data_IF_148218774835
#
_entry.id   IF_148218774835
#
_cell.length_a   1.000
_cell.length_b   1.000
_cell.length_c   1.000
_cell.angle_alpha   90.00
_cell.angle_beta   90.00
_cell.angle_gamma   90.00
#
_symmetry.space_group_name_H-M   'P 1'
#
loop_
_entity.id
_entity.type
_entity.pdbx_description
1 polymer ?
#
# COMPACT_ATOMS: atom_id res chain seq x y z
N UNK A 1 41.36 7.91 28.30
CA UNK A 1 39.65 7.05 27.91
C UNK A 1 39.21 8.44 27.15
N UNK A 2 39.13 8.12 25.55
CA UNK A 2 38.42 8.94 24.63
C UNK A 2 36.90 9.24 25.23
N UNK A 3 36.06 10.30 25.05
CA UNK A 3 34.58 10.12 25.73
C UNK A 3 34.06 9.18 24.85
N UNK A 4 33.12 8.07 25.25
CA UNK A 4 32.42 7.67 24.07
C UNK A 4 31.69 8.45 23.23
N UNK A 5 31.26 9.45 23.33
CA UNK A 5 30.70 10.52 22.64
C UNK A 5 30.81 10.70 21.38
N UNK A 6 31.72 10.58 20.81
CA UNK A 6 32.84 10.85 19.81
C UNK A 6 32.78 9.89 18.43
N UNK A 7 32.82 8.19 18.79
CA UNK A 7 32.83 7.18 18.26
C UNK A 7 31.47 7.36 16.93
N UNK A 8 31.70 7.20 15.90
CA UNK A 8 31.21 6.85 14.21
C UNK A 8 29.78 5.74 15.20
N UNK A 9 28.45 6.05 14.96
CA UNK A 9 27.91 4.38 14.50
C UNK A 9 28.02 2.99 14.54
N UNK A 10 28.27 2.08 15.15
CA UNK A 10 28.77 1.01 14.57
C UNK A 10 27.32 -0.42 14.87
N UNK A 11 27.28 -1.46 14.25
CA UNK A 11 26.85 -2.44 14.33
C UNK A 11 27.81 -3.70 14.40
N UNK A 12 27.17 -4.74 15.23
CA UNK A 12 28.03 -5.62 15.57
C UNK A 12 26.63 -6.72 15.96
N UNK A 13 27.09 -7.54 14.97
CA UNK A 13 26.41 -8.81 14.89
C UNK A 13 26.94 -10.11 16.38
N UNK A 14 25.67 -10.17 16.57
CA UNK A 14 25.97 -11.28 18.27
C UNK A 14 25.69 -12.28 17.66
N UNK A 15 27.03 -13.22 17.70
CA UNK A 15 27.20 -14.75 17.57
C UNK A 15 26.53 -15.22 18.99
N UNK A 16 25.35 -15.85 18.67
CA UNK A 16 24.42 -16.95 19.16
C UNK A 16 24.81 -17.99 18.86
N UNK A 17 25.43 -19.06 19.67
CA UNK A 17 25.46 -20.53 19.74
C UNK A 17 24.21 -20.93 20.18
N UNK A 18 23.12 -20.69 18.97
CA UNK A 18 21.62 -21.53 19.47
C UNK A 18 21.68 -22.23 18.57
N UNK A 19 20.97 -23.27 18.85
CA UNK A 19 20.22 -24.47 18.29
C UNK A 19 18.74 -24.00 17.18
N UNK A 20 18.63 -22.47 16.76
CA UNK A 20 17.29 -21.95 16.17
C UNK A 20 18.25 -20.65 15.67
N UNK A 21 17.63 -20.41 14.28
CA UNK A 21 17.99 -19.67 13.73
C UNK A 21 16.76 -18.03 14.10
N UNK A 22 17.77 -17.29 13.60
CA UNK A 22 16.83 -15.95 13.60
C UNK A 22 15.53 -16.04 12.83
N UNK A 23 14.72 -14.75 13.20
CA UNK A 23 13.50 -15.11 12.23
C UNK A 23 13.37 -13.31 11.74
N UNK A 24 12.86 -13.58 10.52
CA UNK A 24 12.36 -12.11 9.96
C UNK A 24 12.31 -10.91 10.83
N UNK A 25 11.01 -10.89 11.76
CA UNK A 25 11.08 -9.81 12.69
C UNK A 25 11.95 -9.27 13.41
N UNK A 26 13.19 -10.55 13.87
CA UNK A 26 14.05 -9.78 14.29
C UNK A 26 15.10 -8.79 13.47
N UNK A 27 14.91 -8.50 11.90
CA UNK A 27 15.31 -7.59 11.36
C UNK A 27 14.44 -6.65 11.32
N UNK A 28 13.39 -6.59 11.04
CA UNK A 28 12.30 -5.41 11.44
C UNK A 28 12.24 -4.87 12.62
N UNK A 29 12.70 -5.70 13.56
CA UNK A 29 12.70 -4.64 15.11
C UNK A 29 14.15 -4.42 15.45
N UNK A 30 15.09 -4.79 15.01
CA UNK A 30 16.71 -4.14 14.76
C UNK A 30 15.86 -2.50 14.10
N UNK A 31 15.32 -2.50 12.78
CA UNK A 31 15.07 -1.34 12.04
C UNK A 31 14.46 -0.77 12.88
N UNK A 32 13.38 -0.81 13.67
CA UNK A 32 12.50 -0.53 14.82
C UNK A 32 13.58 0.36 15.82
N UNK A 33 14.02 -0.71 16.49
CA UNK A 33 14.99 0.05 17.29
C UNK A 33 15.95 0.85 17.33
N UNK A 34 16.73 0.97 16.02
CA UNK A 34 17.25 2.29 15.51
C UNK A 34 16.86 3.24 15.75
N UNK A 35 15.80 3.24 14.73
CA UNK A 35 14.49 4.62 15.07
C UNK A 35 14.20 4.82 15.78
N UNK A 36 14.20 4.32 17.03
CA UNK A 36 13.97 4.86 18.15
C UNK A 36 12.65 4.48 18.70
N UNK A 37 11.85 3.73 17.81
CA UNK A 37 10.81 3.31 17.76
C UNK A 37 10.09 2.85 19.41
N UNK A 38 8.56 3.67 19.68
CA UNK A 38 8.39 3.47 20.88
C UNK A 38 8.24 2.06 21.30
N UNK A 39 9.02 1.20 22.43
CA UNK A 39 8.39 0.37 22.71
C UNK A 39 8.94 -0.95 22.72
N UNK A 40 10.24 -1.19 21.32
CA UNK A 40 11.04 -2.07 20.90
C UNK A 40 12.14 -1.92 21.78
N UNK A 41 12.17 -3.62 21.94
CA UNK A 41 13.04 -3.61 22.75
C UNK A 41 14.91 -3.82 22.32
N UNK A 42 16.30 -4.09 22.83
CA UNK A 42 17.65 -3.90 22.20
C UNK A 42 16.96 -5.50 21.46
N UNK A 43 17.32 -5.24 20.60
CA UNK A 43 17.47 -6.61 19.34
C UNK A 43 18.73 -7.72 19.95
N UNK A 44 17.77 -8.88 19.63
CA UNK A 44 18.74 -9.52 20.40
C UNK A 44 19.95 -10.42 19.37
N UNK A 45 19.32 -10.16 17.82
CA UNK A 45 20.87 -10.53 16.70
C UNK A 45 21.96 -9.58 16.66
N UNK A 46 21.84 -8.50 16.99
CA UNK A 46 22.89 -7.14 17.27
C UNK A 46 22.79 -6.05 18.04
N UNK A 47 24.32 -5.93 18.43
CA UNK A 47 24.04 -4.84 19.23
C UNK A 47 24.83 -3.61 18.73
N UNK A 48 24.24 -2.37 18.26
CA UNK A 48 23.87 -0.92 17.99
C UNK A 48 24.31 0.01 19.09
N UNK A 49 25.86 0.37 18.57
CA UNK A 49 26.78 1.75 19.69
C UNK A 49 26.32 2.73 18.71
N UNK A 50 26.17 4.05 19.62
CA UNK A 50 26.21 5.20 19.55
C UNK A 50 24.31 5.78 18.44
N UNK A 51 23.78 4.44 18.31
CA UNK A 51 22.62 4.27 17.69
C UNK A 51 22.10 5.88 17.58
N UNK A 52 22.09 6.94 18.77
CA UNK A 52 21.48 8.05 18.34
C UNK A 52 21.89 9.35 17.62
N UNK A 53 23.16 8.88 17.17
CA UNK A 53 23.61 9.29 15.77
C UNK A 53 22.86 8.49 14.24
N UNK A 54 22.51 7.14 14.78
CA UNK A 54 21.61 6.99 12.74
C UNK A 54 20.82 7.74 13.02
N UNK A 55 20.35 7.94 12.09
CA UNK A 55 18.91 9.00 11.84
C UNK A 55 17.96 8.51 11.09
N UNK A 56 18.68 7.32 9.93
CA UNK A 56 17.85 6.40 9.33
C UNK A 56 18.15 4.95 8.84
N UNK A 57 17.15 4.33 7.92
CA UNK A 57 17.47 3.41 8.14
C UNK A 57 16.84 3.09 6.26
N UNK A 58 17.60 2.00 5.36
CA UNK A 58 17.21 1.34 4.21
C UNK A 58 17.67 0.43 4.67
N UNK A 59 16.02 -0.83 4.00
CA UNK A 59 15.91 -1.57 4.40
C UNK A 59 15.75 -2.42 2.74
N UNK A 60 16.43 -3.05 2.24
CA UNK A 60 16.72 -4.09 1.04
C UNK A 60 16.36 -5.13 0.99
N UNK A 61 15.20 -5.90 0.17
CA UNK A 61 15.29 -7.25 0.16
C UNK A 61 15.17 -7.23 -1.50
N UNK A 62 16.25 -8.34 -1.62
CA UNK A 62 16.46 -8.54 -2.72
C UNK A 62 16.95 -9.94 -3.05
N UNK A 63 15.21 -11.04 -3.82
CA UNK A 63 15.25 -12.32 -3.78
C UNK A 63 15.94 -12.54 -4.91
N UNK A 64 16.69 -14.10 -5.11
CA UNK A 64 17.32 -14.14 -6.17
C UNK A 64 18.85 -14.92 -5.64
N UNK A 65 19.09 -14.21 -4.63
CA UNK A 65 20.72 -14.30 -4.06
C UNK A 65 20.13 -15.66 -3.22
N UNK A 66 21.09 -16.68 -2.94
CA UNK A 66 20.86 -17.94 -3.13
C UNK A 66 22.54 -17.86 -1.76
N UNK A 67 21.98 -18.72 -0.74
CA UNK A 67 23.20 -19.19 0.44
C UNK A 67 24.88 -19.96 -0.68
N UNK A 68 24.76 -20.65 -1.83
CA UNK A 68 25.56 -21.04 -2.61
C UNK A 68 26.68 -19.76 -3.37
N UNK A 69 26.17 -18.38 -3.60
CA UNK A 69 26.89 -17.71 -4.69
C UNK A 69 27.04 -17.01 -3.23
N UNK A 70 27.18 -17.42 -2.01
CA UNK A 70 28.36 -16.91 -0.69
C UNK A 70 29.25 -18.34 -0.10
N UNK A 71 29.16 -19.28 -1.08
CA UNK A 71 29.92 -20.59 -0.41
C UNK A 71 29.37 -20.82 0.58
N UNK A 72 28.02 -20.77 0.83
CA UNK A 72 27.80 -21.39 2.12
C UNK A 72 26.56 -23.05 1.56
N UNK A 73 26.83 -23.70 1.70
CA UNK A 73 25.86 -25.01 1.55
C UNK A 73 24.88 -24.61 1.96
N UNK A 74 23.98 -25.58 1.10
CA UNK A 74 22.50 -25.25 1.49
C UNK A 74 22.05 -26.04 2.59
N UNK A 75 22.19 -27.33 3.04
CA UNK A 75 22.11 -28.04 4.01
C UNK A 75 22.57 -27.70 5.07
N UNK A 76 23.21 -26.54 5.44
CA UNK A 76 23.48 -26.00 6.23
C UNK A 76 22.58 -25.42 7.81
N UNK A 77 21.78 -26.16 8.23
CA UNK A 77 20.47 -25.94 9.07
C UNK A 77 21.30 -25.37 10.51
N UNK A 78 22.11 -25.27 11.10
CA UNK A 78 22.67 -24.71 12.40
C UNK A 78 23.73 -23.86 12.61
N UNK A 79 23.49 -22.97 11.18
CA UNK A 79 25.07 -21.99 11.12
C UNK A 79 23.61 -20.68 11.55
N UNK A 80 23.59 -19.90 12.44
CA UNK A 80 22.81 -18.73 12.91
C UNK A 80 23.62 -17.70 12.57
N UNK A 81 25.16 -17.57 12.25
CA UNK A 81 25.35 -16.69 10.97
C UNK A 81 27.35 -17.07 11.27
N UNK A 82 27.62 -16.76 10.05
CA UNK A 82 29.23 -16.94 9.17
C UNK A 82 29.73 -15.51 8.92
N UNK A 83 31.06 -16.03 8.97
CA UNK A 83 31.99 -14.77 8.12
C UNK A 83 31.67 -14.91 6.49
N UNK A 84 31.57 -13.83 5.44
CA UNK A 84 31.78 -14.12 4.21
C UNK A 84 33.11 -14.68 3.94
N UNK A 85 33.44 -15.89 3.61
CA UNK A 85 34.32 -16.44 3.19
C UNK A 85 34.66 -16.48 1.31
N UNK A 86 33.64 -16.26 0.93
CA UNK A 86 33.45 -16.45 -0.51
C UNK A 86 32.41 -15.86 -1.16
N UNK A 87 32.87 -15.08 -1.67
CA UNK A 87 31.80 -13.75 -2.39
C UNK A 87 31.86 -13.34 -4.25
N UNK A 88 30.99 -13.79 -4.93
CA UNK A 88 31.02 -13.33 -6.80
C UNK A 88 32.16 -12.21 -6.66
N UNK A 89 32.83 -12.03 -7.84
CA UNK A 89 34.01 -11.36 -8.03
C UNK A 89 33.01 -9.68 -8.38
N UNK A 90 31.88 -10.31 -9.15
CA UNK A 90 30.66 -9.55 -9.77
C UNK A 90 30.15 -8.99 -8.02
N UNK A 91 30.07 -9.09 -6.99
CA UNK A 91 29.11 -8.52 -5.69
C UNK A 91 30.37 -7.94 -5.31
N UNK A 92 31.12 -7.50 -5.45
CA UNK A 92 32.51 -6.03 -5.00
C UNK A 92 31.97 -5.88 -3.69
N UNK A 93 30.59 -5.64 -3.26
CA UNK A 93 29.52 -4.14 -2.61
C UNK A 93 29.50 -5.33 -1.44
N UNK A 94 29.46 -6.45 -1.05
CA UNK A 94 29.13 -7.33 -0.35
C UNK A 94 30.51 -7.56 0.50
N UNK A 95 31.44 -7.62 -0.55
CA UNK A 95 33.23 -8.02 -0.07
C UNK A 95 33.65 -6.95 0.59
N UNK A 96 33.18 -5.40 0.68
CA UNK A 96 33.96 -4.21 1.06
C UNK A 96 33.01 -3.61 2.29
N UNK A 97 31.97 -4.12 2.21
CA UNK A 97 31.09 -3.87 3.32
C UNK A 97 30.34 -4.59 4.29
N UNK A 98 30.42 -5.84 4.30
CA UNK A 98 29.89 -6.72 5.13
C UNK A 98 31.14 -7.98 5.66
N UNK A 99 30.87 -8.27 6.74
CA UNK A 99 31.73 -9.10 7.71
C UNK A 99 31.32 -10.46 7.52
N UNK A 100 29.89 -10.47 7.83
CA UNK A 100 29.09 -11.27 8.30
C UNK A 100 27.59 -11.52 7.73
N UNK A 101 27.41 -13.20 7.55
CA UNK A 101 26.27 -13.50 6.83
C UNK A 101 24.98 -13.58 8.36
N UNK A 102 23.92 -13.34 8.35
CA UNK A 102 23.17 -13.87 9.27
C UNK A 102 21.76 -14.28 8.89
N UNK A 103 21.32 -15.82 9.46
CA UNK A 103 20.72 -16.55 7.99
C UNK A 103 18.95 -16.41 9.40
N UNK A 104 18.16 -16.41 8.69
CA UNK A 104 16.92 -15.61 9.18
C UNK A 104 15.84 -16.73 8.37
N UNK A 105 15.17 -17.27 8.87
CA UNK A 105 13.66 -17.88 8.96
C UNK A 105 12.74 -16.92 7.86
N UNK A 106 12.26 -17.35 6.67
CA UNK A 106 11.08 -16.84 5.98
C UNK A 106 9.57 -16.61 7.08
N UNK A 107 9.20 -15.92 6.98
CA UNK A 107 8.00 -15.16 8.02
C UNK A 107 6.88 -16.69 6.97
N UNK A 108 6.02 -16.94 7.95
CA UNK A 108 4.98 -18.13 7.50
C UNK A 108 4.47 -18.43 8.87
N UNK A 109 4.14 -19.44 8.32
CA UNK A 109 3.50 -20.88 9.50
C UNK A 109 3.33 -21.99 8.61
N UNK A 110 2.82 -22.94 9.11
CA UNK A 110 3.15 -25.06 8.82
C UNK A 110 2.85 -25.10 7.18
N UNK A 111 2.22 -23.95 6.25
CA UNK A 111 1.39 -24.08 5.48
C UNK A 111 1.39 -23.14 4.64
N UNK A 112 1.77 -21.92 4.75
CA UNK A 112 2.19 -20.93 3.94
C UNK A 112 3.04 -20.03 4.41
N UNK A 113 3.81 -19.19 3.15
CA UNK A 113 4.56 -18.31 3.37
C UNK A 113 4.54 -17.08 3.45
N UNK A 114 4.80 -15.94 4.18
CA UNK A 114 4.00 -14.51 3.88
C UNK A 114 5.21 -14.23 3.29
N UNK A 115 4.22 -12.63 2.15
CA UNK A 115 5.25 -11.62 1.59
C UNK A 115 5.87 -11.18 2.51
N UNK A 116 7.11 -10.52 2.44
CA UNK A 116 8.32 -10.09 3.27
C UNK A 116 7.87 -8.68 3.20
N UNK A 117 7.48 -8.00 2.82
CA UNK A 117 7.22 -6.47 2.56
C UNK A 117 6.06 -6.63 3.96
N UNK A 118 4.72 -7.99 3.52
CA UNK A 118 3.92 -7.54 4.45
C UNK A 118 4.15 -7.79 6.08
N UNK A 119 5.23 -8.81 6.60
CA UNK A 119 5.71 -9.54 7.70
C UNK A 119 6.67 -7.88 8.06
N UNK A 120 7.26 -7.14 7.61
CA UNK A 120 7.69 -6.19 7.80
C UNK A 120 6.77 -5.00 8.27
N UNK A 121 6.09 -4.76 7.39
CA UNK A 121 5.15 -3.18 7.34
C UNK A 121 3.96 -3.69 8.69
N UNK A 122 3.92 -5.03 9.33
CA UNK A 122 3.02 -5.36 9.87
C UNK A 122 3.79 -5.58 11.14
N UNK A 123 3.45 -5.50 12.45
CA UNK A 123 3.22 -5.65 13.87
C UNK A 123 2.73 -6.94 14.17
N UNK A 124 2.63 -8.29 14.49
CA UNK A 124 1.68 -8.38 15.16
C UNK A 124 1.22 -8.44 16.48
N UNK A 125 -0.31 -8.55 16.60
CA UNK A 125 -0.38 -8.24 18.58
C UNK A 125 -0.05 -9.10 18.99
N UNK A 126 0.16 -9.06 20.22
CA UNK A 126 -0.20 -9.94 21.22
C UNK A 126 -1.71 -10.62 21.64
N UNK A 127 -1.59 -11.45 21.95
CA UNK A 127 -3.27 -12.30 22.15
C UNK A 127 -3.83 -11.72 23.16
N UNK A 128 -3.24 -11.23 24.39
CA UNK A 128 -3.40 -9.58 25.12
C UNK A 128 -4.33 -8.39 24.17
N UNK A 129 -3.52 -8.50 23.34
CA UNK A 129 -3.53 -6.74 22.52
C UNK A 129 -4.94 -7.19 21.66
N UNK A 130 -4.69 -8.38 20.72
CA UNK A 130 -5.52 -8.97 20.00
C UNK A 130 -7.06 -9.29 20.52
N UNK A 131 -7.10 -9.62 21.81
CA UNK A 131 -8.29 -9.81 22.73
C UNK A 131 -8.92 -8.17 23.33
N UNK A 132 -8.03 -7.28 23.71
CA UNK A 132 -8.19 -5.95 24.16
C UNK A 132 -9.29 -5.52 23.04
N UNK A 133 -8.40 -5.30 21.97
CA UNK A 133 -8.93 -4.70 20.75
C UNK A 133 -10.14 -5.56 20.36
N UNK A 134 -10.43 -6.80 20.16
CA UNK A 134 -11.89 -6.67 19.58
C UNK A 134 -12.35 -6.92 20.65
N UNK A 135 -12.88 -6.61 21.91
CA UNK A 135 -13.41 -6.22 22.79
C UNK A 135 -14.13 -4.94 22.70
N UNK A 136 -12.99 -4.32 22.24
CA UNK A 136 -13.56 -2.73 22.26
C UNK A 136 -13.84 -2.69 21.02
N UNK A 137 -13.84 -2.69 19.88
CA UNK A 137 -14.70 -2.67 18.52
C UNK A 137 -15.90 -3.54 19.11
N UNK A 138 -16.30 -5.06 19.44
CA UNK A 138 -17.53 -5.39 19.83
C UNK A 138 -18.45 -4.37 20.08
N UNK A 139 -17.92 -3.87 21.00
CA UNK A 139 -18.87 -2.76 22.34
C UNK A 139 -19.17 -1.49 21.74
N UNK A 140 -18.40 -1.24 20.42
CA UNK A 140 -18.71 0.22 20.48
C UNK A 140 -19.84 -0.12 19.15
N UNK A 141 -20.94 0.93 19.43
CA UNK A 141 -22.42 0.82 18.25
C UNK A 141 -22.05 1.74 17.25
N UNK A 142 -21.83 1.86 16.17
CA UNK A 142 -21.60 2.73 14.92
C UNK A 142 -22.58 3.75 14.28
N UNK A 143 -22.41 5.12 14.73
CA UNK A 143 -23.27 6.08 13.72
C UNK A 143 -22.43 6.56 12.22
N UNK A 144 -23.44 6.97 11.19
CA UNK A 144 -22.64 7.43 9.76
C UNK A 144 -21.60 8.39 10.02
N UNK A 145 -21.10 9.23 11.03
CA UNK A 145 -20.20 9.71 11.06
C UNK A 145 -19.65 8.95 11.84
N UNK A 146 -19.08 8.23 12.59
CA UNK A 146 -17.74 7.32 13.19
C UNK A 146 -17.14 6.57 11.88
N UNK A 147 -17.94 6.46 10.60
CA UNK A 147 -17.40 5.42 9.25
C UNK A 147 -16.87 6.87 8.26
N UNK A 148 -16.78 8.73 8.33
CA UNK A 148 -16.26 9.09 7.76
C UNK A 148 -14.87 9.30 7.42
N UNK A 149 -14.53 9.43 6.77
CA UNK A 149 -12.71 9.89 5.89
C UNK A 149 -12.55 11.12 6.87
N UNK A 150 -11.30 10.74 7.52
CA UNK A 150 -10.25 12.08 8.20
C UNK A 150 -9.84 12.40 6.99
N UNK A 151 -9.17 13.63 7.27
CA UNK A 151 -8.27 14.49 6.61
C UNK A 151 -6.78 13.85 5.98
N UNK A 152 -6.85 13.43 6.94
CA UNK A 152 -5.35 12.20 6.68
C UNK A 152 -5.65 11.25 5.54
N UNK A 153 -7.03 10.44 5.72
CA UNK A 153 -7.38 9.30 4.74
C UNK A 153 -7.54 10.31 3.22
N UNK A 154 -8.19 11.14 3.35
CA UNK A 154 -8.06 12.10 2.07
C UNK A 154 -6.49 12.21 1.35
N UNK A 155 -5.68 13.01 2.22
CA UNK A 155 -4.30 12.86 1.81
C UNK A 155 -3.56 11.69 1.32
N UNK A 156 -4.02 10.47 2.56
CA UNK A 156 -2.66 9.08 2.05
C UNK A 156 -3.31 8.86 0.58
N UNK A 157 -4.57 8.48 0.56
CA UNK A 157 -5.32 7.77 -0.76
C UNK A 157 -5.33 8.87 -1.88
N UNK A 158 -4.75 10.50 -1.75
CA UNK A 158 -4.75 11.14 -2.93
C UNK A 158 -6.15 11.67 -3.53
N UNK A 159 -7.28 11.63 -2.43
CA UNK A 159 -8.65 12.16 -2.42
C UNK A 159 -8.76 13.36 -3.45
N UNK A 160 -9.28 14.02 -4.00
CA UNK A 160 -9.67 15.87 -3.98
C UNK A 160 -9.86 16.17 -2.68
N UNK A 161 -9.10 17.35 -2.23
CA UNK A 161 -9.32 17.68 -0.68
C UNK A 161 -10.02 18.55 -1.03
N UNK A 162 -11.16 18.76 -0.25
CA UNK A 162 -12.01 19.82 -0.05
C UNK A 162 -12.22 21.04 0.93
N UNK A 163 -11.97 21.95 1.07
CA UNK A 163 -12.11 22.93 1.97
C UNK A 163 -12.40 22.55 3.43
N UNK A 164 -14.01 22.31 3.19
CA UNK A 164 -14.61 21.98 4.46
C UNK A 164 -14.08 20.54 4.96
N UNK A 165 -13.20 19.84 4.53
CA UNK A 165 -12.80 18.66 5.41
C UNK A 165 -12.23 19.00 6.53
N UNK A 166 -13.34 18.26 7.62
CA UNK A 166 -12.82 18.68 8.89
C UNK A 166 -10.74 18.42 9.44
N UNK A 167 -10.55 19.21 10.22
CA UNK A 167 -9.37 19.39 10.83
C UNK A 167 -8.21 19.43 9.54
N UNK A 168 -8.57 19.79 8.11
CA UNK A 168 -7.73 19.86 6.80
C UNK A 168 -6.93 20.92 7.48
N UNK A 169 -5.24 21.21 7.23
CA UNK A 169 -4.22 22.32 7.18
C UNK A 169 -4.62 22.82 5.81
N UNK A 170 -4.57 24.19 6.15
CA UNK A 170 -4.72 25.15 4.87
C UNK A 170 -3.70 24.80 3.47
N UNK A 171 -2.19 25.14 4.05
CA UNK A 171 -1.30 24.62 3.01
C UNK A 171 -1.70 23.39 2.07
N UNK A 172 -2.41 22.46 2.49
CA UNK A 172 -2.85 21.25 2.15
C UNK A 172 -3.60 21.29 0.97
N UNK A 173 -4.92 22.52 1.29
CA UNK A 173 -5.61 22.70 0.28
C UNK A 173 -5.52 23.02 -0.83
N UNK A 174 -5.29 22.27 -2.26
CA UNK A 174 -5.05 22.52 -3.59
C UNK A 174 -6.32 23.49 -3.66
N UNK A 175 -5.59 24.90 -5.09
CA UNK A 175 -6.06 25.78 -5.36
C UNK A 175 -7.55 24.73 -6.42
N UNK A 176 -8.48 25.24 -6.70
CA UNK A 176 -9.67 24.65 -7.32
C UNK A 176 -8.72 24.98 -9.31
N UNK A 177 -8.72 23.86 -9.98
CA UNK A 177 -8.01 24.03 -10.84
C UNK A 177 -8.65 24.12 -11.91
N UNK A 178 -9.52 24.53 -13.69
CA UNK A 178 -9.67 24.41 -14.28
C UNK A 178 -10.97 23.56 -14.79
N UNK A 179 -12.32 23.51 -14.31
CA UNK A 179 -13.36 22.41 -14.53
C UNK A 179 -13.04 21.59 -13.49
N UNK A 180 -12.80 21.96 -12.84
CA UNK A 180 -12.73 21.49 -11.44
C UNK A 180 -14.00 22.54 -10.04
N UNK A 181 -15.25 21.79 -9.25
CA UNK A 181 -15.93 21.95 -8.55
C UNK A 181 -16.45 21.93 -6.90
N UNK A 182 -16.83 22.75 -6.30
CA UNK A 182 -16.72 22.52 -4.84
C UNK A 182 -18.16 22.01 -4.47
N UNK A 183 -18.73 21.31 -3.73
CA UNK A 183 -20.15 21.24 -3.35
C UNK A 183 -20.00 22.44 -2.16
N UNK A 184 -21.29 22.83 -1.90
CA UNK A 184 -21.25 24.26 -1.11
C UNK A 184 -22.75 23.64 -0.26
N UNK A 185 -22.27 24.12 1.24
CA UNK A 185 -23.63 23.95 1.81
C UNK A 185 -24.98 24.75 1.56
N UNK A 186 -26.05 24.06 1.63
CA UNK A 186 -27.55 24.24 1.19
C UNK A 186 -27.93 23.32 2.63
N UNK A 187 -29.52 23.94 3.10
CA UNK A 187 -30.87 23.47 2.98
C UNK A 187 -31.53 22.36 2.79
N UNK A 188 -31.71 21.53 2.86
CA UNK A 188 -32.98 20.62 2.02
C UNK A 188 -33.74 19.51 2.72
N UNK A 189 -34.70 19.73 2.26
CA UNK A 189 -35.92 18.35 3.35
C UNK A 189 -35.70 17.04 3.05
N UNK A 190 -34.69 16.66 1.59
CA UNK A 190 -34.97 15.15 1.48
C UNK A 190 -33.67 14.51 2.13
N UNK A 191 -33.04 13.05 1.54
CA UNK A 191 -32.19 12.10 2.07
C UNK A 191 -30.75 13.16 2.31
N UNK A 192 -30.17 12.82 3.45
CA UNK A 192 -28.91 13.51 3.84
C UNK A 192 -27.46 12.21 3.44
N UNK A 193 -28.09 11.40 3.42
CA UNK A 193 -26.81 10.24 2.77
C UNK A 193 -27.24 9.99 1.81
N UNK A 194 -26.18 9.77 0.11
CA UNK A 194 -26.32 9.64 -0.44
C UNK A 194 -25.37 8.77 -1.29
N UNK A 195 -25.38 7.70 -2.09
CA UNK A 195 -24.30 6.66 -2.51
C UNK A 195 -24.10 7.10 -3.84
N UNK A 196 -23.44 7.01 -4.64
CA UNK A 196 -22.49 7.45 -6.20
C UNK A 196 -21.49 6.20 -6.39
N UNK A 197 -21.89 6.07 -8.35
CA UNK A 197 -20.92 5.05 -8.85
C UNK A 197 -21.16 5.85 -9.94
N UNK A 198 -19.92 5.93 -10.91
CA UNK A 198 -19.54 5.95 -12.25
C UNK A 198 -19.32 4.84 -12.99
N UNK A 199 -19.06 5.17 -14.43
CA UNK A 199 -18.85 4.24 -15.34
C UNK A 199 -17.79 5.08 -16.28
N UNK A 200 -16.41 4.70 -16.29
CA UNK A 200 -15.49 5.49 -17.20
C UNK A 200 -15.24 4.63 -18.75
N UNK A 201 -15.13 5.65 -19.49
CA UNK A 201 -13.92 5.04 -20.73
C UNK A 201 -12.93 5.64 -20.35
N UNK A 202 -11.69 5.15 -21.49
CA UNK A 202 -10.34 5.81 -21.87
C UNK A 202 -9.84 6.59 -23.08
N UNK A 203 -9.30 7.54 -22.82
CA UNK A 203 -9.11 8.77 -23.90
C UNK A 203 -7.84 8.74 -23.68
N UNK A 204 -6.78 9.49 -24.75
CA UNK A 204 -5.49 9.85 -24.60
C UNK A 204 -4.93 10.58 -23.38
N UNK A 205 -6.00 11.14 -23.17
CA UNK A 205 -5.36 11.89 -21.22
C UNK A 205 -5.35 11.71 -20.58
N UNK A 206 -6.40 10.42 -20.25
CA UNK A 206 -6.52 9.70 -19.03
C UNK A 206 -8.43 8.85 -19.39
N UNK A 207 -8.97 8.20 -17.79
CA UNK A 207 -10.21 8.09 -17.78
C UNK A 207 -11.45 9.22 -18.08
N UNK A 208 -12.60 9.06 -18.72
CA UNK A 208 -13.53 10.37 -18.52
C UNK A 208 -14.43 9.79 -18.13
N UNK A 209 -15.76 10.33 -17.42
CA UNK A 209 -16.89 9.73 -17.08
C UNK A 209 -17.73 9.78 -18.67
N UNK A 210 -18.78 8.41 -18.28
CA UNK A 210 -19.67 8.31 -19.31
C UNK A 210 -20.74 7.72 -18.60
N UNK A 211 -21.49 7.21 -17.53
CA UNK A 211 -22.46 7.06 -16.88
C UNK A 211 -21.76 7.57 -15.13
N UNK A 212 -23.34 7.86 -15.00
CA UNK A 212 -23.46 7.98 -13.81
C UNK A 212 -24.62 7.83 -12.68
N UNK A 213 -24.62 6.85 -11.72
CA UNK A 213 -25.91 6.88 -11.03
C UNK A 213 -25.48 7.17 -9.16
N UNK A 214 -26.13 7.97 -8.74
CA UNK A 214 -26.61 8.18 -7.84
C UNK A 214 -28.01 8.10 -7.13
N UNK A 215 -27.75 7.52 -5.97
CA UNK A 215 -28.96 6.92 -5.28
C UNK A 215 -29.29 7.26 -3.38
N UNK A 216 -30.65 7.59 -2.99
CA UNK A 216 -30.18 8.25 -1.35
C UNK A 216 -30.37 6.88 -0.99
N UNK A 217 -30.27 6.99 0.53
CA UNK A 217 -29.99 6.22 1.69
C UNK A 217 -31.62 5.13 1.33
N UNK A 218 -32.78 5.40 0.75
CA UNK A 218 -33.57 4.53 0.80
C UNK A 218 -33.32 3.35 -0.35
N UNK A 219 -32.62 3.77 -0.99
CA UNK A 219 -32.14 2.95 -2.50
C UNK A 219 -32.58 3.79 -3.84
N UNK A 220 -33.47 4.66 -3.43
CA UNK A 220 -33.82 5.22 -4.48
C UNK A 220 -33.33 5.65 -5.70
N UNK A 221 -32.94 5.89 -6.77
CA UNK A 221 -32.35 6.47 -7.75
C UNK A 221 -32.88 7.67 -7.96
N UNK A 222 -31.52 8.64 -7.74
CA UNK A 222 -32.13 10.02 -7.96
C UNK A 222 -31.52 10.55 -9.30
N UNK A 223 -30.41 10.14 -10.19
CA UNK A 223 -29.34 10.02 -10.98
C UNK A 223 -29.38 9.16 -11.41
N UNK A 224 -29.41 8.84 -12.95
CA UNK A 224 -28.77 7.53 -13.57
C UNK A 224 -28.56 8.36 -15.38
N UNK A 225 -27.61 8.56 -15.53
CA UNK A 225 -27.83 9.24 -17.24
C UNK A 225 -26.18 9.17 -17.36
N UNK A 226 -26.22 8.90 -18.92
CA UNK A 226 -25.02 8.60 -19.41
C UNK A 226 -24.03 10.36 -20.01
N UNK A 227 -23.02 10.23 -19.87
CA UNK A 227 -22.21 11.61 -20.05
C UNK A 227 -21.59 11.54 -21.54
N UNK A 228 -21.28 12.80 -21.97
CA UNK A 228 -20.95 12.70 -23.66
C UNK A 228 -19.52 13.56 -22.58
N UNK A 229 -18.56 12.46 -23.02
CA UNK A 229 -17.16 13.31 -23.11
C UNK A 229 -16.76 14.44 -23.93
N UNK A 230 -16.22 15.22 -23.68
CA UNK A 230 -15.04 16.43 -24.27
C UNK A 230 -14.51 15.61 -25.62
N UNK A 231 -13.62 14.56 -24.78
CA UNK A 231 -12.29 13.91 -25.14
C UNK A 231 -12.78 12.74 -26.32
N UNK A 232 -12.39 12.68 -26.85
CA UNK A 232 -12.27 11.40 -28.22
C UNK A 232 -11.64 10.09 -26.89
N UNK A 233 -13.05 8.93 -27.26
CA UNK A 233 -12.82 7.94 -26.44
C UNK A 233 -11.71 7.15 -27.25
N UNK A 234 -10.74 6.35 -26.59
CA UNK A 234 -10.23 5.65 -27.48
C UNK A 234 -10.02 4.17 -26.94
N UNK A 235 -10.85 4.12 -25.93
CA UNK A 235 -11.44 2.64 -25.33
C UNK A 235 -12.35 2.66 -24.66
N UNK A 236 -13.61 2.19 -24.80
CA UNK A 236 -14.93 2.24 -24.52
C UNK A 236 -14.90 1.28 -22.92
N UNK A 237 -13.82 0.36 -22.59
CA UNK A 237 -13.65 -0.57 -21.24
C UNK A 237 -14.88 -1.32 -21.59
N UNK A 238 -15.55 -1.68 -22.02
CA UNK A 238 -16.98 -2.47 -22.08
C UNK A 238 -17.11 -3.14 -21.14
N UNK A 239 -16.14 -4.17 -20.88
CA UNK A 239 -15.93 -5.43 -20.33
C UNK A 239 -15.93 -4.89 -18.70
N UNK A 240 -15.64 -4.14 -18.72
CA UNK A 240 -15.96 -3.27 -17.25
C UNK A 240 -17.35 -2.12 -16.98
N UNK A 241 -17.01 -1.44 -17.87
CA UNK A 241 -18.02 0.00 -17.56
C UNK A 241 -19.20 -0.26 -18.42
N UNK A 242 -19.78 -1.82 -19.21
CA UNK A 242 -20.46 -1.73 -20.18
C UNK A 242 -21.25 -0.60 -20.93
N UNK A 243 -20.07 0.49 -21.17
CA UNK A 243 -20.52 1.28 -22.41
C UNK A 243 -20.85 0.81 -23.79
N UNK A 244 -21.15 1.20 -24.52
CA UNK A 244 -20.54 0.95 -26.01
C UNK A 244 -21.16 2.25 -26.81
N UNK A 245 -20.09 2.53 -28.00
CA UNK A 245 -20.67 3.56 -28.93
C UNK A 245 -22.14 4.05 -29.30
N UNK A 246 -22.98 2.84 -29.47
CA UNK A 246 -23.90 3.14 -29.53
C UNK A 246 -25.07 3.79 -28.57
N UNK A 247 -24.63 3.60 -27.62
CA UNK A 247 -25.29 4.06 -25.77
C UNK A 247 -24.98 5.38 -25.88
N UNK A 248 -23.39 6.05 -26.07
CA UNK A 248 -23.45 7.43 -26.29
C UNK A 248 -23.38 7.94 -27.51
N UNK A 249 -24.08 7.39 -28.60
CA UNK A 249 -24.42 8.09 -30.06
C UNK A 249 -25.32 9.58 -29.86
N UNK A 250 -25.93 9.73 -28.98
CA UNK A 250 -27.17 10.44 -29.18
C UNK A 250 -27.07 11.24 -27.46
N UNK A 251 -26.11 10.79 -27.00
CA UNK A 251 -25.83 11.76 -25.69
C UNK A 251 -25.56 13.04 -26.08
N UNK A 252 -26.23 13.92 -25.12
CA UNK A 252 -25.99 15.53 -25.28
C UNK A 252 -25.50 15.78 -23.60
N UNK A 253 -25.86 14.84 -22.66
CA UNK A 253 -25.21 15.28 -20.85
C UNK A 253 -23.78 15.69 -21.18
N UNK A 254 -23.46 16.95 -20.40
CA UNK A 254 -21.95 17.36 -20.70
C UNK A 254 -21.35 16.98 -18.71
N UNK A 255 -20.22 16.58 -19.27
CA UNK A 255 -19.94 16.96 -17.34
C UNK A 255 -20.44 18.38 -16.61
N UNK A 256 -20.50 18.97 -16.83
CA UNK A 256 -20.72 20.45 -16.59
C UNK A 256 -22.58 20.48 -16.12
N UNK A 257 -23.09 19.78 -17.14
CA UNK A 257 -25.11 19.33 -16.79
C UNK A 257 -24.49 18.53 -15.33
N UNK A 258 -24.05 17.43 -15.57
CA UNK A 258 -23.71 16.66 -14.20
C UNK A 258 -23.19 17.30 -13.23
N UNK A 259 -22.66 17.77 -12.95
CA UNK A 259 -21.58 18.71 -11.60
C UNK A 259 -22.77 19.56 -11.65
N UNK A 260 -24.05 20.33 -12.41
CA UNK A 260 -24.55 21.33 -11.81
C UNK A 260 -25.77 20.26 -11.18
N UNK A 261 -26.03 19.15 -11.70
CA UNK A 261 -27.33 18.74 -11.43
C UNK A 261 -26.76 17.98 -9.68
N UNK A 262 -25.67 17.59 -9.46
CA UNK A 262 -25.14 17.20 -8.04
C UNK A 262 -25.37 18.35 -7.61
N UNK A 263 -24.52 19.47 -7.39
CA UNK A 263 -24.38 20.19 -6.32
C UNK A 263 -25.63 21.24 -5.94
N UNK A 264 -26.82 20.52 -6.90
CA UNK A 264 -28.65 20.58 -6.42
C UNK A 264 -28.87 20.09 -5.91
N UNK A 265 -28.07 18.55 -5.56
CA UNK A 265 -29.00 17.57 -5.12
C UNK A 265 -28.01 17.08 -3.64
N UNK A 266 -27.27 17.64 -3.82
CA UNK A 266 -25.87 17.16 -2.86
C UNK A 266 -25.48 18.04 -1.89
N UNK A 267 -25.72 18.96 -0.58
CA UNK A 267 -25.45 19.60 0.17
C UNK A 267 -23.70 19.41 0.64
N UNK A 268 -23.16 20.10 0.64
CA UNK A 268 -21.40 20.15 1.73
C UNK A 268 -21.61 19.39 2.51
N UNK A 269 -22.77 19.54 3.60
CA UNK A 269 -22.75 18.67 4.62
C UNK A 269 -23.67 17.24 4.72
N UNK A 270 -24.07 17.01 3.81
CA UNK A 270 -24.32 15.71 3.47
C UNK A 270 -23.29 14.39 3.14
N UNK A 271 -23.77 13.22 3.02
CA UNK A 271 -22.66 11.95 3.54
C UNK A 271 -22.83 11.64 1.84
N UNK A 272 -21.28 11.83 1.00
CA UNK A 272 -21.53 10.79 0.18
C UNK A 272 -20.54 9.17 -0.19
N UNK A 273 -21.52 8.02 -0.30
CA UNK A 273 -20.91 6.82 -0.21
C UNK A 273 -20.53 5.94 -1.14
N UNK A 274 -19.22 5.71 -1.38
CA UNK A 274 -18.84 5.03 -2.88
C UNK A 274 -17.90 3.85 -2.68
N UNK A 275 -17.04 3.21 -3.04
CA UNK A 275 -15.88 2.26 -3.14
C UNK A 275 -14.95 2.69 -4.00
N UNK A 276 -13.94 2.97 -3.65
CA UNK A 276 -12.68 3.79 -4.51
C UNK A 276 -13.18 4.56 -5.14
N UNK A 277 -13.74 5.70 -4.13
CA UNK A 277 -14.82 7.02 -4.99
C UNK A 277 -13.88 8.12 -5.43
N UNK A 278 -12.32 8.21 -5.13
CA UNK A 278 -11.56 9.10 -5.66
C UNK A 278 -11.42 9.14 -6.77
N UNK A 279 -11.97 8.13 -7.58
CA UNK A 279 -11.73 7.79 -9.47
C UNK A 279 -13.19 8.28 -9.82
N UNK A 280 -14.08 8.02 -9.34
CA UNK A 280 -15.32 8.72 -9.69
C UNK A 280 -15.50 10.29 -9.35
N UNK A 281 -15.04 10.99 -8.18
CA UNK A 281 -14.86 12.34 -8.24
C UNK A 281 -13.77 13.11 -8.63
N UNK A 282 -12.53 12.21 -9.45
CA UNK A 282 -11.42 12.17 -10.30
C UNK A 282 -12.34 12.70 -11.95
N UNK A 283 -12.89 11.76 -12.44
CA UNK A 283 -13.42 11.93 -13.19
C UNK A 283 -14.77 12.97 -13.32
N UNK A 284 -15.40 12.98 -12.27
CA UNK A 284 -16.21 14.53 -12.00
C UNK A 284 -15.70 15.78 -11.76
N UNK A 285 -14.71 15.71 -11.59
CA UNK A 285 -13.98 17.15 -11.00
C UNK A 285 -14.51 17.61 -10.02
N UNK A 286 -14.97 16.92 -8.98
CA UNK A 286 -16.09 17.22 -7.81
C UNK A 286 -15.15 17.25 -6.78
N UNK A 287 -15.20 17.93 -5.78
CA UNK A 287 -14.46 17.57 -4.30
C UNK A 287 -15.26 17.79 -3.40
N UNK A 288 -15.56 16.97 -2.26
CA UNK A 288 -16.93 17.00 -1.33
C UNK A 288 -16.49 16.29 -0.02
N UNK A 289 -16.83 16.99 1.27
CA UNK A 289 -15.63 16.86 2.68
C UNK A 289 -16.19 15.89 2.69
N UNK A 290 -17.44 15.44 2.72
CA UNK A 290 -18.17 14.01 4.20
C UNK A 290 -18.27 12.88 3.08
N UNK A 291 -17.16 11.74 3.17
CA UNK A 291 -16.97 10.45 2.71
C UNK A 291 -17.13 9.34 3.49
N UNK A 292 -17.34 8.45 3.03
CA UNK A 292 -17.33 7.26 3.71
C UNK A 292 -17.18 6.54 2.42
N UNK A 293 -15.66 5.64 1.79
CA UNK A 293 -15.55 4.77 1.20
C UNK A 293 -15.59 3.44 1.46
N UNK A 294 -16.06 2.34 1.23
CA UNK A 294 -16.00 1.15 1.54
C UNK A 294 -14.71 0.65 0.83
N UNK A 295 -14.27 1.03 0.49
CA UNK A 295 -12.32 0.09 0.29
C UNK A 295 -11.86 0.09 1.39
N UNK A 296 -11.94 0.94 1.98
CA UNK A 296 -11.25 1.89 3.57
C UNK A 296 -11.84 1.12 4.95
N UNK A 297 -12.91 1.40 5.03
CA UNK A 297 -13.83 1.10 6.51
C UNK A 297 -13.96 -0.80 5.97
N UNK A 298 -13.95 -1.50 5.40
CA UNK A 298 -13.81 -2.84 5.03
C UNK A 298 -12.25 -2.97 4.45
N UNK A 299 -11.36 -3.58 5.44
CA UNK A 299 -9.60 -3.26 5.68
C UNK A 299 -9.37 -4.75 4.89
N UNK A 300 -8.70 -4.86 4.04
CA UNK A 300 -7.82 -5.73 2.98
C UNK A 300 -7.30 -6.63 4.13
N UNK A 301 -7.13 -8.24 3.95
CA UNK A 301 -6.16 -9.11 4.14
C UNK A 301 -4.67 -8.86 4.44
N UNK A 302 -4.12 -8.60 2.85
CA UNK A 302 -3.07 -8.15 3.11
C UNK A 302 -2.11 -7.09 3.76
N UNK A 303 -3.35 -5.85 4.01
CA UNK A 303 -3.25 -4.79 4.82
C UNK A 303 -2.86 -3.59 3.41
N UNK A 304 -2.60 -2.49 3.58
CA UNK A 304 -2.56 -1.15 2.78
C UNK A 304 -1.29 -2.13 2.11
N UNK A 305 -1.08 -1.14 0.78
CA UNK A 305 -2.00 -0.22 0.06
C UNK A 305 -2.97 -1.08 -0.45
N UNK A 306 -3.01 -2.45 -0.81
CA UNK A 306 -4.42 -3.11 -1.49
C UNK A 306 -5.84 -2.93 -0.59
N UNK A 307 -6.36 -2.62 -1.87
CA UNK A 307 -7.90 -3.00 -1.31
C UNK A 307 -8.83 -3.82 -1.13
N UNK A 308 -10.10 -4.61 -1.12
CA UNK A 308 -10.80 -5.18 -1.67
C UNK A 308 -11.41 -4.79 -2.67
N UNK A 309 -11.67 -5.35 -3.51
CA UNK A 309 -12.82 -5.11 -4.77
C UNK A 309 -14.47 -5.09 -4.30
N UNK A 310 -15.24 -4.26 -4.92
CA UNK A 310 -16.41 -4.18 -4.39
C UNK A 310 -17.31 -5.52 -4.22
N UNK A 311 -16.54 -6.40 -5.40
CA UNK A 311 -17.29 -7.70 -6.00
C UNK A 311 -17.12 -8.87 -4.73
N UNK A 312 -16.30 -8.53 -3.97
CA UNK A 312 -15.39 -9.30 -2.92
C UNK A 312 -15.99 -9.35 -2.12
N UNK A 313 -16.41 -7.61 -1.51
CA UNK A 313 -16.87 -7.17 -0.21
C UNK A 313 -18.30 -7.33 -0.31
N UNK A 314 -19.21 -7.62 -1.44
CA UNK A 314 -20.18 -7.85 -1.58
C UNK A 314 -20.79 -9.48 -1.39
N UNK A 315 -19.87 -10.42 -2.40
CA UNK A 315 -19.88 -12.05 -2.17
C UNK A 315 -19.51 -11.77 -0.68
N UNK A 316 -18.47 -11.82 0.00
CA UNK A 316 -17.89 -11.99 1.60
C UNK A 316 -19.29 -11.64 2.73
N UNK A 317 -19.61 -10.57 2.73
CA UNK A 317 -20.58 -9.86 3.52
C UNK A 317 -21.90 -9.83 3.45
N UNK A 318 -22.14 -10.16 1.79
CA UNK A 318 -23.79 -9.19 1.58
C UNK A 318 -24.44 -11.27 1.27
N UNK A 319 -23.40 -11.71 0.63
CA UNK A 319 -23.76 -13.07 -0.24
C UNK A 319 -24.17 -13.03 -1.50
N UNK A 320 -23.90 -11.56 -2.02
CA UNK A 320 -24.32 -11.31 -3.29
C UNK A 320 -23.30 -11.51 -4.07
N UNK A 321 -23.52 -12.20 -5.56
CA UNK A 321 -23.11 -12.13 -6.45
C UNK A 321 -23.54 -10.75 -7.38
N UNK A 322 -22.47 -9.68 -7.68
CA UNK A 322 -22.85 -8.91 -8.67
C UNK A 322 -21.41 -9.02 -9.89
N UNK A 323 -21.95 -8.01 -10.21
CA UNK A 323 -20.80 -7.54 -11.91
C UNK A 323 -21.09 -8.67 -12.97
N UNK A 324 -21.79 -9.14 -12.96
CA UNK A 324 -21.99 -10.68 -13.54
C UNK A 324 -22.22 -10.65 -15.52
N UNK A 325 -20.80 -9.91 -15.91
CA UNK A 325 -20.92 -9.19 -17.17
C UNK A 325 -20.51 -8.04 -17.23
N UNK A 326 -20.61 -6.66 -17.70
CA UNK A 326 -20.39 -5.58 -17.42
C UNK A 326 -20.87 -5.14 -15.90
N UNK A 327 -20.44 -4.10 -15.73
CA UNK A 327 -20.48 -3.60 -14.41
C UNK A 327 -22.13 -2.48 -14.69
N UNK A 328 -22.76 -2.06 -13.82
CA UNK A 328 -23.82 -1.28 -13.10
C UNK A 328 -24.01 -0.71 -12.36
N UNK A 329 -23.31 0.55 -12.42
CA UNK A 329 -22.98 1.56 -11.77
C UNK A 329 -24.46 2.03 -10.66
N UNK A 330 -25.84 1.50 -10.79
CA UNK A 330 -26.78 1.61 -10.17
C UNK A 330 -26.64 0.20 -9.23
N UNK A 331 -26.13 -0.54 -9.45
CA UNK A 331 -26.11 -2.13 -8.55
C UNK A 331 -24.89 -1.81 -7.68
N UNK A 332 -23.72 -0.82 -8.18
CA UNK A 332 -23.12 -1.15 -7.53
C UNK A 332 -22.68 0.26 -6.20
N UNK A 333 -23.50 1.07 -7.27
CA UNK A 333 -23.73 2.22 -5.60
C UNK A 333 -24.50 1.91 -4.76
N UNK A 334 -25.50 1.00 -5.17
CA UNK A 334 -26.95 0.18 -3.91
C UNK A 334 -26.18 -0.92 -3.13
N UNK A 335 -24.86 -1.45 -3.69
CA UNK A 335 -23.68 -2.58 -3.15
C UNK A 335 -23.12 -1.96 -2.03
N UNK A 336 -22.79 -0.46 -2.61
CA UNK A 336 -21.98 0.40 -1.29
C UNK A 336 -22.69 1.09 -0.49
N UNK A 337 -24.00 1.25 -0.45
CA UNK A 337 -25.16 1.45 0.29
C UNK A 337 -25.52 0.55 1.60
N UNK A 338 -25.62 -0.64 0.85
CA UNK A 338 -25.86 -2.09 1.79
C UNK A 338 -24.76 -2.24 2.94
N UNK A 339 -23.27 -2.26 2.08
CA UNK A 339 -22.31 -2.46 2.75
C UNK A 339 -22.11 -1.48 4.32
N UNK A 340 -22.74 -0.37 3.62
CA UNK A 340 -22.29 0.82 4.87
C UNK A 340 -23.49 0.63 5.87
N UNK A 341 -24.99 -0.14 5.57
CA UNK A 341 -25.78 -0.39 6.22
C UNK A 341 -25.64 -1.52 6.92
N UNK A 342 -24.90 -2.80 6.68
CA UNK A 342 -24.81 -3.54 7.24
C UNK A 342 -23.39 -3.11 8.27
N UNK A 343 -22.69 -2.29 8.22
CA UNK A 343 -21.81 -2.04 9.51
C UNK A 343 -22.27 -1.39 10.28
N UNK A 344 -23.43 -0.65 9.86
CA UNK A 344 -23.78 0.59 11.05
C UNK A 344 -24.75 -0.59 11.96
N UNK A 345 -25.14 -1.66 10.97
CA UNK A 345 -25.80 -2.79 12.30
C UNK A 345 -25.25 -3.51 13.25
N UNK A 346 -23.98 -4.17 12.68
CA UNK A 346 -23.15 -5.12 13.21
C UNK A 346 -22.12 -3.55 14.36
N UNK A 347 -21.38 -4.56 14.63
CA UNK A 347 -20.37 -3.36 15.37
C UNK A 347 -19.02 -2.87 14.78
N UNK A 348 -18.30 -2.33 15.34
CA UNK A 348 -17.01 -1.68 14.95
C UNK A 348 -16.01 -2.89 14.31
N UNK A 349 -16.33 -4.43 14.52
CA UNK A 349 -15.50 -5.16 14.64
C UNK A 349 -15.75 -5.54 12.81
N UNK A 350 -16.96 -5.29 12.17
CA UNK A 350 -17.25 -6.44 10.89
C UNK A 350 -16.21 -5.50 10.24
N UNK A 351 -15.36 -6.30 9.31
CA UNK A 351 -14.30 -5.82 8.53
C UNK A 351 -13.10 -5.13 8.87
N UNK A 352 -12.78 -5.70 9.64
CA UNK A 352 -11.77 -4.79 9.90
C UNK A 352 -10.60 -5.97 10.84
N UNK A 353 -9.52 -6.06 9.99
CA UNK A 353 -8.26 -7.38 10.21
C UNK A 353 -7.17 -6.58 11.68
N UNK A 354 -7.57 -7.45 12.88
CA UNK A 354 -7.03 -7.85 13.81
C UNK A 354 -6.11 -8.61 14.09
N UNK A 355 -4.85 -8.38 13.09
CA UNK A 355 -3.71 -9.13 12.89
C UNK A 355 -2.67 -8.63 13.89
N UNK A 356 -2.65 -6.87 14.05
CA UNK A 356 -1.62 -6.35 13.84
C UNK A 356 -1.45 -4.64 13.75
N UNK A 357 -0.38 -4.17 14.18
CA UNK A 357 -0.34 -2.89 13.81
C UNK A 357 0.91 -2.43 12.73
N UNK A 358 0.17 -1.17 11.89
CA UNK A 358 0.64 -0.76 10.95
C UNK A 358 2.44 -0.08 11.62
N UNK A 359 3.20 -0.64 10.58
CA UNK A 359 4.39 -0.22 11.05
C UNK A 359 4.41 1.71 10.88
N UNK A 360 3.90 2.19 9.64
CA UNK A 360 3.65 3.28 9.70
C UNK A 360 3.02 4.25 10.70
N UNK A 361 2.03 3.44 10.94
CA UNK A 361 1.38 4.30 12.38
C UNK A 361 2.44 4.25 13.42
N UNK A 362 3.33 2.99 13.76
CA UNK A 362 3.83 3.01 15.32
C UNK A 362 5.11 4.09 14.69
N UNK A 363 5.42 4.37 13.91
CA UNK A 363 6.78 4.74 13.34
C UNK A 363 6.42 6.62 13.45
N UNK A 364 5.04 6.99 12.70
CA UNK A 364 4.12 8.36 12.59
C UNK A 364 4.05 8.73 14.65
N UNK A 365 3.43 7.73 15.33
CA UNK A 365 3.06 8.01 16.90
C UNK A 365 4.57 8.53 17.34
N UNK A 366 5.53 8.29 16.55
CA UNK A 366 7.21 8.67 17.30
C UNK A 366 7.68 9.59 16.92
N UNK A 367 7.20 10.62 15.23
CA UNK A 367 7.07 11.47 14.40
C UNK A 367 8.08 10.92 13.47
N UNK A 368 8.17 9.82 13.32
CA UNK A 368 9.33 9.42 12.24
C UNK A 368 8.30 8.99 10.54
N UNK A 369 8.96 8.83 9.75
CA UNK A 369 8.24 9.05 8.33
C UNK A 369 8.35 7.51 7.76
N UNK A 370 8.26 6.84 7.19
CA UNK A 370 8.73 5.67 6.24
C UNK A 370 7.77 5.62 4.81
N UNK A 371 8.11 4.95 3.82
CA UNK A 371 8.18 4.40 2.96
C UNK A 371 8.44 3.17 2.07
N UNK A 372 7.38 2.52 1.70
CA UNK A 372 8.04 1.34 0.75
C UNK A 372 7.95 1.67 -0.57
N UNK A 373 9.10 0.90 -1.00
CA UNK A 373 9.36 0.80 -2.97
C UNK A 373 9.24 -0.17 -2.91
N UNK A 374 8.46 -0.62 -3.76
CA UNK A 374 8.06 -2.11 -4.80
C UNK A 374 7.42 -1.84 -6.32
N UNK A 375 8.15 -3.02 -6.68
CA UNK A 375 7.23 -2.92 -8.40
C UNK A 375 6.08 -3.78 -8.10
N UNK A 376 5.25 -3.01 -7.82
CA UNK A 376 3.65 -3.69 -7.51
C UNK A 376 3.18 -2.58 -9.01
N UNK A 377 2.42 -3.55 -9.54
CA UNK A 377 0.83 -3.27 -10.25
C UNK A 377 -0.18 -2.45 -9.48
N UNK A 378 0.15 -1.49 -8.81
CA UNK A 378 -0.79 -0.75 -8.23
C UNK A 378 -1.28 0.44 -8.94
N UNK A 379 -2.39 0.88 -9.10
CA UNK A 379 -3.33 2.06 -10.32
C UNK A 379 -2.71 2.92 -9.82
N UNK A 380 -2.62 3.27 -8.38
CA UNK A 380 -2.17 5.09 -8.11
C UNK A 380 -0.93 5.21 -6.74
N UNK A 381 0.17 5.57 -7.36
CA UNK A 381 0.96 5.95 -6.37
C UNK A 381 0.39 6.18 -4.54
N UNK A 382 0.57 5.49 -3.78
CA UNK A 382 0.03 5.67 -2.28
C UNK A 382 1.41 6.73 -1.72
N UNK A 383 0.75 8.00 -1.23
CA UNK A 383 2.45 8.11 -0.30
C UNK A 383 2.92 7.49 0.38
N UNK A 384 2.85 6.32 0.96
CA UNK A 384 3.57 5.18 2.31
C UNK A 384 4.18 4.36 0.78
N UNK A 385 3.39 4.30 -0.18
CA UNK A 385 4.06 2.66 -1.01
C UNK A 385 4.30 3.25 -2.52
N UNK A 386 5.00 3.56 -3.22
CA UNK A 386 5.70 4.22 -4.51
C UNK A 386 5.37 2.97 -5.35
N UNK A 387 5.00 2.88 -6.08
CA UNK A 387 5.33 2.14 -7.37
C UNK A 387 6.44 2.56 -8.31
N UNK A 388 7.35 0.99 -8.32
CA UNK A 388 8.61 1.40 -8.99
C UNK A 388 8.29 0.45 -10.67
N UNK A 389 8.79 0.58 -11.57
CA UNK A 389 8.31 0.07 -12.87
C UNK A 389 9.69 -0.88 -13.22
N UNK A 390 10.48 -0.74 -12.51
CA UNK A 390 11.86 -1.73 -12.56
C UNK A 390 12.95 -1.19 -11.12
N UNK A 391 14.06 -1.89 -10.86
CA UNK A 391 14.96 -1.65 -9.94
C UNK A 391 15.54 -0.12 -9.33
N UNK A 392 16.27 0.05 -11.28
CA UNK A 392 16.94 1.62 -11.53
C UNK A 392 15.65 3.02 -10.70
N UNK A 393 14.26 2.77 -10.78
CA UNK A 393 13.21 3.12 -10.45
C UNK A 393 13.15 3.25 -8.71
N UNK A 394 13.58 2.05 -8.23
CA UNK A 394 13.37 2.10 -6.92
C UNK A 394 15.31 3.10 -6.59
N UNK A 395 16.10 2.24 -6.96
CA UNK A 395 17.79 3.56 -6.67
C UNK A 395 16.94 4.37 -6.82
N UNK A 396 16.76 5.32 -8.31
CA UNK A 396 16.74 6.96 -7.91
C UNK A 396 15.52 7.20 -7.06
N UNK A 397 14.25 6.30 -6.57
CA UNK A 397 13.64 6.52 -5.44
C UNK A 397 14.25 6.56 -4.08
N UNK A 398 14.87 5.79 -3.76
CA UNK A 398 15.54 5.83 -2.37
C UNK A 398 15.96 6.97 -2.39
N UNK A 399 17.16 7.63 -3.13
CA UNK A 399 18.28 8.76 -3.54
C UNK A 399 17.03 9.74 -3.10
N UNK A 400 16.23 9.97 -3.89
CA UNK A 400 15.31 11.30 -3.67
C UNK A 400 14.58 11.34 -1.97
N UNK A 401 14.24 10.21 -2.17
CA UNK A 401 13.43 10.28 -0.33
C UNK A 401 14.36 10.23 0.68
N UNK A 402 15.82 9.53 0.29
CA UNK A 402 16.38 9.56 1.54
C UNK A 402 17.04 10.94 2.49
N UNK A 403 16.46 12.09 1.73
CA UNK A 403 16.62 13.27 2.51
C UNK A 403 15.55 13.16 3.57
N UNK A 404 14.41 12.96 3.62
CA UNK A 404 12.86 13.03 4.39
C UNK A 404 12.49 12.64 4.79
N UNK A 405 13.22 10.80 4.94
CA UNK A 405 12.64 9.92 5.19
C UNK A 405 13.11 9.05 6.27
N UNK A 406 13.06 8.57 7.16
CA UNK A 406 13.39 8.34 8.13
C UNK A 406 13.56 6.45 7.82
N UNK A 407 12.37 5.76 7.37
CA UNK A 407 12.52 4.22 6.63
C UNK A 407 12.08 4.09 5.25
N UNK A 408 12.97 3.54 4.57
CA UNK A 408 13.10 3.23 3.79
C UNK A 408 12.79 1.67 3.31
N UNK A 409 12.09 1.21 3.00
CA UNK A 409 12.01 -0.31 2.42
C UNK A 409 11.59 -0.51 1.32
N UNK A 410 12.69 -1.23 0.80
CA UNK A 410 13.13 -0.98 -1.10
C UNK A 410 12.72 -3.04 -0.94
N UNK A 411 12.06 -3.05 -2.76
CA UNK A 411 12.43 -4.70 -3.15
C UNK A 411 13.00 -4.23 -4.33
N UNK A 412 13.95 -5.09 -4.62
CA UNK A 412 14.40 -5.29 -5.68
C UNK A 412 13.70 -6.50 -6.77
N UNK A 413 14.25 -6.65 -8.04
CA UNK A 413 13.27 -7.89 -8.81
C UNK A 413 14.21 -8.40 -10.16
N UNK A 414 14.91 -7.78 -10.33
CA UNK A 414 16.21 -7.96 -11.72
C UNK A 414 16.28 -9.50 -11.49
N UNK A 415 16.68 -9.41 -10.31
CA UNK A 415 17.80 -10.98 -10.08
C UNK A 415 16.59 -11.75 -9.78
N UNK A 416 16.02 -12.14 -9.15
CA UNK A 416 14.79 -12.96 -9.49
C UNK A 416 14.14 -13.13 -10.98
N UNK A 417 13.83 -12.26 -11.62
CA UNK A 417 13.29 -12.17 -12.67
C UNK A 417 14.15 -12.58 -13.55
N UNK A 418 15.58 -12.29 -13.63
CA UNK A 418 16.88 -13.09 -14.23
C UNK A 418 17.11 -14.44 -14.56
N UNK A 419 16.31 -15.35 -12.65
CA UNK A 419 16.01 -16.69 -12.41
C UNK A 419 14.96 -17.36 -13.54
N UNK A 420 14.31 -16.56 -13.61
CA UNK A 420 12.86 -17.05 -14.08
C UNK A 420 11.98 -17.34 -13.11
N UNK A 421 12.19 -16.63 -11.54
CA UNK A 421 11.58 -17.44 -10.34
C UNK A 421 10.35 -16.24 -9.92
N UNK A 422 9.68 -15.26 -11.10
CA UNK A 422 9.07 -14.32 -10.87
C UNK A 422 7.37 -14.82 -11.93
N UNK A 423 8.12 -16.02 -12.44
CA UNK A 423 7.08 -16.61 -13.36
C UNK A 423 5.87 -17.83 -12.40
N UNK A 424 4.73 -17.82 -12.32
CA UNK A 424 3.97 -19.25 -12.11
C UNK A 424 4.38 -20.59 -12.63
N UNK A 425 5.00 -21.30 -12.17
CA UNK A 425 5.48 -22.41 -13.23
C UNK A 425 3.89 -22.93 -13.92
N UNK A 426 3.78 -23.33 -15.39
CA UNK A 426 2.46 -23.96 -15.71
C UNK A 426 2.70 -25.34 -15.10
N UNK A 427 1.41 -26.10 -14.94
CA UNK A 427 1.34 -27.41 -14.92
C UNK A 427 2.67 -28.18 -14.78
N UNK A 428 3.07 -28.11 -16.23
CA UNK A 428 4.15 -29.24 -16.42
C UNK A 428 5.08 -28.69 -16.49
N UNK A 429 5.51 -27.50 -16.61
CA UNK A 429 6.87 -26.97 -15.98
C UNK A 429 7.26 -27.65 -14.36
N UNK A 430 6.22 -28.14 -13.82
CA UNK A 430 6.57 -28.13 -12.24
C UNK A 430 7.27 -29.77 -12.27
N UNK A 431 7.07 -30.38 -13.56
CA UNK A 431 7.17 -31.64 -13.93
C UNK A 431 8.68 -32.06 -14.28
N UNK A 432 9.41 -31.03 -15.19
CA UNK A 432 10.74 -30.91 -15.74
C UNK A 432 11.59 -29.78 -15.33
N UNK A 433 11.39 -29.17 -14.29
CA UNK A 433 12.51 -27.87 -13.71
C UNK A 433 13.30 -28.97 -12.43
N UNK A 434 14.26 -29.30 -13.02
CA UNK A 434 15.96 -29.49 -12.42
C UNK A 434 16.66 -28.21 -13.40
N UNK A 435 16.76 -27.24 -12.78
CA UNK A 435 17.09 -26.08 -12.55
C UNK A 435 18.22 -25.80 -14.60
N UNK A 436 17.37 -25.00 -15.14
CA UNK A 436 18.68 -24.23 -16.28
C UNK A 436 18.63 -22.99 -16.37
N UNK A 437 18.86 -21.91 -15.43
CA UNK A 437 19.35 -20.42 -15.31
C UNK A 437 20.64 -20.41 -14.65
N UNK A 438 21.52 -20.36 -15.90
CA UNK A 438 22.75 -20.88 -15.29
C UNK A 438 24.24 -19.29 -15.48
N UNK A 439 23.37 -18.63 -15.65
CA UNK A 439 24.62 -17.38 -15.78
C UNK A 439 23.58 -15.93 -14.90
N UNK A 440 24.20 -15.51 -14.00
CA UNK A 440 23.47 -14.88 -12.94
C UNK A 440 24.99 -13.54 -13.48
N UNK A 441 25.62 -13.31 -13.87
CA UNK A 441 26.77 -12.56 -14.02
C UNK A 441 26.49 -11.01 -14.01
N UNK A 442 25.39 -11.03 -15.33
CA UNK A 442 24.78 -9.18 -15.48
C UNK A 442 24.42 -9.24 -14.05
N UNK A 443 23.11 -9.99 -13.84
CA UNK A 443 22.15 -9.84 -13.24
C UNK A 443 23.00 -9.07 -11.56
N UNK A 444 24.12 -9.72 -11.21
CA UNK A 444 25.14 -9.47 -10.55
C UNK A 444 25.87 -8.18 -10.50
N UNK A 445 26.37 -7.78 -11.86
CA UNK A 445 26.94 -6.51 -12.09
C UNK A 445 26.12 -4.98 -11.62
N UNK A 446 24.65 -5.51 -12.66
CA UNK A 446 23.83 -4.73 -12.29
C UNK A 446 23.45 -4.34 -10.60
N UNK A 447 23.11 -5.76 -10.00
CA UNK A 447 22.82 -5.63 -8.63
C UNK A 447 23.82 -4.41 -7.54
N UNK A 448 25.38 -5.15 -8.01
CA UNK A 448 26.23 -4.37 -7.43
C UNK A 448 26.34 -2.94 -7.64
N UNK A 449 26.23 -2.75 -8.78
CA UNK A 449 25.83 -1.02 -9.01
C UNK A 449 25.25 -0.08 -8.61
N UNK A 450 24.06 -0.86 -8.15
CA UNK A 450 23.01 -0.58 -7.95
C UNK A 450 23.02 0.20 -6.11
N UNK A 451 23.74 -1.18 -5.39
CA UNK A 451 24.04 -0.81 -4.08
C UNK A 451 25.11 0.12 -4.43
N UNK A 452 26.24 -0.05 -4.81
CA UNK A 452 27.09 1.45 -4.91
C UNK A 452 26.22 2.34 -5.04
N UNK A 453 25.17 2.56 -5.72
CA UNK A 453 24.78 4.32 -6.21
C UNK A 453 23.98 4.40 -4.84
N UNK A 454 23.49 3.49 -4.32
CA UNK A 454 22.34 3.87 -3.14
C UNK A 454 23.83 4.54 -2.15
N UNK A 455 24.58 3.11 -1.73
CA UNK A 455 25.70 3.71 -0.74
C UNK A 455 26.47 4.71 -0.81
N UNK A 456 26.54 5.71 -2.15
CA UNK A 456 27.24 7.03 -2.57
C UNK A 456 26.24 7.95 -2.42
N UNK A 457 25.53 7.74 -2.59
CA UNK A 457 23.89 8.93 -2.63
C UNK A 457 23.12 9.38 -1.23
N UNK A 458 22.95 8.21 -0.42
CA UNK A 458 22.46 8.24 0.64
C UNK A 458 23.22 9.01 1.73
N UNK A 459 22.07 9.58 2.71
CA UNK A 459 22.94 10.86 3.54
C UNK A 459 23.80 9.82 5.02
N UNK A 460 24.79 10.37 5.19
CA UNK A 460 25.96 9.57 6.30
C UNK A 460 24.91 9.28 7.53
N UNK A 461 25.30 8.59 8.32
CA UNK A 461 24.31 8.20 9.37
C UNK A 461 23.27 7.00 8.95
N UNK A 462 23.51 6.56 8.14
CA UNK A 462 22.23 5.80 7.59
C UNK A 462 22.36 4.23 7.48
N UNK A 463 21.75 3.73 8.12
CA UNK A 463 21.72 2.15 8.46
C UNK A 463 21.14 1.51 7.19
N UNK A 464 22.22 0.64 6.51
CA UNK A 464 21.65 0.00 5.51
C UNK A 464 21.50 -1.94 5.86
N UNK A 465 20.28 -2.49 5.89
CA UNK A 465 20.09 -4.00 5.34
C UNK A 465 19.40 -4.45 4.98
N UNK A 466 20.32 -5.44 4.65
CA UNK A 466 20.28 -6.19 3.44
C UNK A 466 19.43 -7.49 3.26
N UNK A 467 18.73 -8.25 2.93
CA UNK A 467 18.47 -9.09 3.39
C UNK A 467 17.88 -9.87 1.80
N UNK A 468 18.01 -10.91 1.49
CA UNK A 468 17.96 -12.52 0.86
C UNK A 468 16.31 -12.64 0.50
N UNK A 469 15.38 -12.46 -0.14
CA UNK A 469 13.86 -12.73 -0.68
C UNK A 469 13.48 -13.93 -0.10
#
# INVERSE_FOLDING_TARGET
KKRKSYLPPSLEILNKETDKNSRFSDLRDLALFILEANGFPSPTIAKVNNRHLIGRVVFLIIPGLELADFGIPEDTEKITSCELTTIPEQLTFFKQHFDKFLMVNSPGDRNSLYPLIKAFTSVPYTKKQKNKKVKELESKTLVLPDLLMTHQDFLENDYPVHPLVLNVPQDQIKPITEGWVDTTPFEHEGSHTFSLDCEMCQTATGKVLTRISLINFDEETLLDEFVKPEDEIVDYLTQYSGITEELLKNVTTSLKDIQDKICKIISADDILIGHSIENDLNVLKIRHPRIIDTSLIFEHPRGPPFKSSLKYLAKQYLDKTIQNGSHDSVEDAKTCLDLVKLKLVNNALLGKVIDGESLFKILGDSGRKAVVLDNLKIQNDHKKYLACSNDDEVVDSILEKAADTDLIVAKFKDLESSLGWDKIPSTQELEENQSTYTDKTQAFEDLNNRLEKIYKGIPGNTAIILTSG
#
